data_IF_952030053017
#
_entry.id   IF_952030053017
#
_cell.length_a   1.000
_cell.length_b   1.000
_cell.length_c   1.000
_cell.angle_alpha   90.00
_cell.angle_beta   90.00
_cell.angle_gamma   90.00
#
_symmetry.space_group_name_H-M   'P 1'
#
loop_
_entity.id
_entity.type
_entity.pdbx_description
1 polymer ?
#
# COMPACT_ATOMS: atom_id res chain seq x y z
N UNK A 1 -11.28 -9.20 45.09
CA UNK A 1 -10.29 -8.43 44.82
C UNK A 1 -10.62 -8.02 43.50
N UNK A 2 -10.64 -6.92 42.85
CA UNK A 2 -11.02 -6.94 41.15
C UNK A 2 -9.57 -6.61 40.18
N UNK A 3 -8.83 -5.86 40.62
CA UNK A 3 -7.58 -5.97 39.99
C UNK A 3 -5.98 -5.99 41.37
N UNK A 4 -4.94 -6.43 40.89
CA UNK A 4 -4.08 -6.33 41.52
C UNK A 4 -3.28 -6.29 40.48
N UNK A 5 -2.45 -5.08 41.24
CA UNK A 5 -1.02 -4.61 39.69
C UNK A 5 0.04 -4.70 40.63
N UNK A 6 1.28 -5.65 40.24
CA UNK A 6 2.42 -5.63 41.33
C UNK A 6 3.64 -4.72 39.89
N UNK A 7 3.59 -3.71 40.71
CA UNK A 7 4.77 -2.75 39.70
C UNK A 7 6.62 -2.59 39.96
N UNK A 8 7.07 -2.71 39.23
CA UNK A 8 8.90 -2.95 39.42
C UNK A 8 9.07 -2.72 38.40
N UNK A 9 10.58 -1.95 38.59
CA UNK A 9 11.41 -1.59 38.09
C UNK A 9 12.66 -1.75 37.98
N UNK A 10 13.18 -2.10 36.65
CA UNK A 10 14.81 -3.16 36.45
C UNK A 10 15.34 -2.34 35.94
N UNK A 11 16.94 -2.62 35.95
CA UNK A 11 17.97 -1.66 35.10
C UNK A 11 18.59 -2.60 34.86
N UNK A 12 18.94 -2.64 33.52
CA UNK A 12 18.93 -3.83 32.54
C UNK A 12 20.12 -2.69 31.06
N UNK A 13 21.38 -3.22 30.93
CA UNK A 13 22.24 -2.59 29.48
C UNK A 13 22.48 -4.28 28.61
N UNK A 14 22.38 -3.73 27.39
CA UNK A 14 22.63 -4.59 26.59
C UNK A 14 24.08 -4.32 25.89
N UNK A 15 25.08 -5.94 25.90
CA UNK A 15 25.98 -5.62 25.27
C UNK A 15 26.15 -6.28 23.89
N UNK A 16 26.63 -6.40 23.06
CA UNK A 16 26.56 -6.90 21.70
C UNK A 16 28.50 -7.73 22.07
N UNK A 17 27.79 -8.77 22.05
CA UNK A 17 28.92 -9.72 22.73
C UNK A 17 29.96 -10.18 20.51
N UNK A 18 29.13 -10.27 19.86
CA UNK A 18 29.40 -11.61 19.17
C UNK A 18 29.68 -9.94 17.68
N UNK A 19 29.58 -9.24 17.50
CA UNK A 19 29.55 -7.89 16.50
C UNK A 19 30.92 -7.01 16.36
N UNK A 20 30.45 -5.97 15.96
CA UNK A 20 31.36 -4.55 15.69
C UNK A 20 30.74 -3.88 17.64
N UNK A 21 31.88 -2.82 18.19
CA UNK A 21 31.96 -2.77 19.23
C UNK A 21 31.49 -1.03 19.47
N UNK A 22 29.43 -1.59 19.45
CA UNK A 22 28.92 -0.37 19.66
C UNK A 22 28.99 0.06 21.25
N UNK A 23 28.68 1.34 21.29
CA UNK A 23 27.84 1.54 22.68
C UNK A 23 26.77 0.65 23.54
N UNK A 24 27.19 0.66 24.65
CA UNK A 24 25.88 -0.33 25.22
C UNK A 24 24.78 0.90 25.47
N UNK A 25 23.66 0.02 24.71
CA UNK A 25 22.56 0.25 25.05
C UNK A 25 21.86 0.34 26.74
N UNK A 26 21.45 1.04 27.17
CA UNK A 26 20.95 1.21 28.93
C UNK A 26 19.49 1.31 28.62
N UNK A 27 18.52 0.74 29.19
CA UNK A 27 17.47 0.18 29.56
C UNK A 27 17.21 0.12 31.14
N UNK A 28 15.73 0.97 30.83
CA UNK A 28 14.51 0.78 32.08
C UNK A 28 13.52 0.16 31.83
N UNK A 29 13.38 -1.13 32.13
CA UNK A 29 12.42 -1.91 32.15
C UNK A 29 10.99 -1.64 33.34
N UNK A 30 10.17 -1.19 33.05
CA UNK A 30 8.98 -0.81 34.08
C UNK A 30 8.19 -2.08 33.63
N UNK A 31 8.41 -2.98 34.71
CA UNK A 31 7.33 -3.98 34.78
C UNK A 31 6.12 -3.98 35.42
N UNK A 32 5.04 -4.53 34.85
CA UNK A 32 3.54 -4.92 35.94
C UNK A 32 3.50 -5.66 35.13
N UNK A 33 3.07 -6.34 36.87
CA UNK A 33 2.30 -7.62 36.33
C UNK A 33 0.95 -7.45 37.17
N UNK A 34 -0.28 -7.42 36.20
CA UNK A 34 -1.31 -7.56 36.71
C UNK A 34 -2.47 -8.67 36.98
N UNK A 35 -3.00 -8.96 37.86
CA UNK A 35 -4.02 -10.32 38.44
C UNK A 35 -5.47 -9.56 37.92
N UNK A 36 -6.37 -10.44 37.00
CA UNK A 36 -7.28 -9.57 36.46
C UNK A 36 -7.78 -10.74 36.67
N UNK A 37 -8.99 -10.32 37.85
CA UNK A 37 -10.44 -11.23 38.24
C UNK A 37 -11.86 -10.09 38.08
N UNK A 38 -11.54 -9.61 36.90
CA UNK A 38 -12.90 -8.55 36.77
C UNK A 38 -14.01 -8.87 36.81
N UNK A 39 -13.54 -10.47 35.87
CA UNK A 39 -15.25 -11.73 35.44
C UNK A 39 -15.56 -12.21 36.76
N UNK A 40 -14.72 -12.29 37.98
CA UNK A 40 -15.17 -13.26 39.59
C UNK A 40 -15.51 -14.57 38.57
N UNK A 41 -15.24 -15.04 37.91
CA UNK A 41 -15.42 -16.36 37.13
C UNK A 41 -14.64 -17.59 38.08
N UNK A 42 -13.77 -17.23 38.97
CA UNK A 42 -12.85 -18.29 39.46
C UNK A 42 -11.84 -18.14 39.49
N UNK A 43 -11.67 -17.54 37.93
CA UNK A 43 -10.06 -17.77 36.96
C UNK A 43 -9.67 -16.73 37.01
N UNK A 44 -8.49 -16.46 37.29
CA UNK A 44 -7.73 -15.06 37.88
C UNK A 44 -6.44 -15.07 35.99
N UNK A 45 -6.97 -14.32 35.47
CA UNK A 45 -5.73 -14.19 34.66
C UNK A 45 -4.84 -13.39 35.11
N UNK A 46 -3.29 -13.80 34.51
CA UNK A 46 -1.97 -12.89 35.12
C UNK A 46 -1.23 -12.82 33.54
N UNK A 47 -1.13 -11.42 33.27
CA UNK A 47 -0.35 -10.89 32.79
C UNK A 47 0.76 -9.93 32.95
N UNK A 48 1.84 -10.13 32.50
CA UNK A 48 3.21 -9.45 32.57
C UNK A 48 3.61 -8.42 31.23
N UNK A 49 3.15 -6.87 31.64
CA UNK A 49 3.08 -6.33 30.76
C UNK A 49 4.68 -5.34 31.12
N UNK A 50 5.02 -5.22 29.86
CA UNK A 50 6.77 -4.59 30.02
C UNK A 50 6.96 -3.21 29.19
N UNK A 51 7.18 -2.07 29.65
CA UNK A 51 7.52 -1.10 28.83
C UNK A 51 9.06 -0.87 28.64
N UNK A 52 9.53 -0.23 27.80
CA UNK A 52 11.04 -0.33 27.90
C UNK A 52 11.57 1.23 27.70
N UNK A 53 12.12 1.67 28.57
CA UNK A 53 12.63 3.11 28.90
C UNK A 53 14.21 3.61 28.19
N UNK A 54 14.44 3.27 27.24
CA UNK A 54 15.95 3.73 26.91
C UNK A 54 16.23 4.70 27.29
N UNK A 55 17.55 5.15 28.25
CA UNK A 55 18.57 5.84 28.70
C UNK A 55 20.21 6.00 28.55
N UNK A 56 20.09 7.26 28.30
CA UNK A 56 22.29 7.12 28.18
C UNK A 56 22.47 6.06 29.28
N UNK A 57 23.87 5.91 28.80
CA UNK A 57 24.50 5.20 29.90
C UNK A 57 25.76 6.00 30.38
N UNK A 58 25.75 6.55 31.24
CA UNK A 58 26.85 7.11 31.85
C UNK A 58 27.85 5.88 32.50
N UNK A 59 28.82 6.22 31.43
CA UNK A 59 30.27 5.56 31.70
C UNK A 59 31.43 5.84 30.58
N UNK A 60 32.49 5.12 31.04
CA UNK A 60 33.78 5.36 30.48
C UNK A 60 33.95 4.00 29.00
N UNK A 61 33.71 4.82 27.91
CA UNK A 61 34.14 3.55 26.50
C UNK A 61 34.71 4.11 25.56
N UNK A 62 35.86 3.84 24.84
CA UNK A 62 36.29 4.26 23.87
C UNK A 62 36.23 3.94 22.52
N UNK A 63 34.73 3.63 22.30
CA UNK A 63 34.18 3.35 21.07
C UNK A 63 32.64 4.27 20.41
N UNK A 64 32.74 5.29 20.44
CA UNK A 64 32.41 6.56 20.25
C UNK A 64 32.87 7.08 18.80
N UNK A 65 33.64 7.18 18.27
CA UNK A 65 34.26 7.46 16.93
C UNK A 65 33.82 7.12 15.39
N UNK A 66 33.60 5.63 15.63
CA UNK A 66 33.00 4.86 14.93
C UNK A 66 32.05 4.94 14.19
N UNK A 67 30.95 4.83 15.95
CA UNK A 67 29.19 5.66 15.84
C UNK A 67 29.07 6.60 15.12
N UNK A 68 29.84 7.93 15.44
CA UNK A 68 29.17 9.18 15.10
C UNK A 68 29.90 9.09 13.94
N UNK A 69 30.60 8.74 13.23
CA UNK A 69 30.75 8.54 11.57
C UNK A 69 29.80 7.99 11.05
N UNK A 70 29.66 6.57 11.40
CA UNK A 70 27.84 5.79 10.89
C UNK A 70 26.81 6.80 10.98
N UNK A 71 26.72 7.08 11.86
CA UNK A 71 25.22 7.88 12.16
C UNK A 71 25.47 9.63 10.97
N UNK A 72 26.31 9.82 10.90
CA UNK A 72 26.67 10.98 10.38
C UNK A 72 26.58 10.57 8.66
N UNK A 73 27.28 9.35 8.55
CA UNK A 73 26.78 8.92 7.07
C UNK A 73 25.27 8.56 6.69
N UNK A 74 24.34 7.77 7.42
CA UNK A 74 23.26 7.32 7.51
C UNK A 74 22.01 8.86 7.62
N UNK A 75 22.60 9.66 8.12
CA UNK A 75 21.46 10.88 8.66
C UNK A 75 22.05 11.70 6.89
N UNK A 76 23.41 11.72 6.34
CA UNK A 76 23.41 12.04 5.11
C UNK A 76 22.46 11.13 4.12
N UNK A 77 22.74 10.28 4.13
CA UNK A 77 22.04 9.22 3.05
C UNK A 77 20.58 9.91 3.48
N UNK A 78 19.91 10.11 4.36
CA UNK A 78 18.33 10.02 4.58
C UNK A 78 18.09 11.32 3.97
N UNK A 79 19.02 12.39 4.17
CA UNK A 79 18.96 13.86 3.39
C UNK A 79 19.00 14.05 2.12
N UNK A 80 19.76 13.18 1.62
CA UNK A 80 20.05 12.28 -0.23
C UNK A 80 18.87 11.92 -0.49
N UNK A 81 18.01 10.98 0.02
CA UNK A 81 16.70 10.20 0.06
C UNK A 81 15.38 11.32 0.09
N UNK A 82 15.81 12.21 0.76
CA UNK A 82 14.63 13.61 1.02
C UNK A 82 14.74 14.51 0.06
N UNK A 83 15.98 14.69 -0.67
CA UNK A 83 16.17 15.32 -1.80
C UNK A 83 15.68 15.31 -3.18
N UNK A 84 16.24 13.59 -3.43
CA UNK A 84 15.36 13.17 -4.24
C UNK A 84 13.82 13.40 -4.90
N UNK A 85 13.45 12.43 -3.23
CA UNK A 85 12.41 12.37 -3.07
C UNK A 85 11.37 13.79 -3.27
N UNK A 86 11.80 14.91 -2.92
CA UNK A 86 11.51 16.30 -3.17
C UNK A 86 11.42 16.84 -4.67
N UNK A 87 12.40 16.15 -5.26
CA UNK A 87 12.95 16.52 -6.41
C UNK A 87 11.56 15.97 -7.50
N UNK A 88 11.33 14.56 -7.36
CA UNK A 88 10.61 13.42 -7.94
C UNK A 88 8.87 14.01 -7.58
N UNK A 89 8.81 14.54 -6.61
CA UNK A 89 7.14 14.85 -6.14
C UNK A 89 7.19 16.59 -6.77
N UNK A 90 8.04 17.07 -6.81
CA UNK A 90 8.04 18.61 -7.59
C UNK A 90 7.74 18.11 -9.11
N UNK A 91 8.55 17.11 -9.66
CA UNK A 91 8.27 16.77 -11.47
C UNK A 91 7.25 16.37 -11.40
N UNK A 92 6.40 15.47 -10.55
CA UNK A 92 5.33 14.64 -10.82
C UNK A 92 4.34 15.81 -10.78
N UNK A 93 4.60 16.67 -9.36
CA UNK A 93 2.95 17.87 -9.38
C UNK A 93 3.01 18.60 -10.86
N UNK A 94 4.05 18.79 -10.87
CA UNK A 94 4.36 19.68 -12.78
C UNK A 94 3.49 18.57 -13.78
N UNK A 95 3.58 17.45 -13.89
CA UNK A 95 3.42 16.60 -14.60
C UNK A 95 1.76 16.89 -14.38
N UNK A 96 1.26 16.51 -13.36
CA UNK A 96 0.19 16.14 -13.32
C UNK A 96 -0.92 17.72 -12.89
N UNK A 97 -0.03 18.95 -13.24
CA UNK A 97 -0.73 19.78 -13.12
C UNK A 97 -0.91 20.47 -14.78
N UNK A 98 0.28 20.03 -15.72
CA UNK A 98 0.18 20.61 -16.85
C UNK A 98 -0.86 19.18 -17.44
N UNK A 99 -1.16 17.76 -16.86
CA UNK A 99 -2.50 17.39 -17.44
C UNK A 99 -3.91 17.90 -16.97
N UNK A 100 -3.83 18.42 -15.65
CA UNK A 100 -4.87 19.10 -15.20
C UNK A 100 -5.35 20.56 -16.27
N UNK A 101 -4.04 21.24 -16.67
CA UNK A 101 -4.45 21.99 -17.36
C UNK A 101 -4.97 22.39 -18.65
N UNK A 102 -3.99 20.65 -19.55
CA UNK A 102 -4.82 20.19 -20.80
C UNK A 102 -6.25 20.10 -20.80
N UNK A 103 -6.27 19.20 -19.56
CA UNK A 103 -7.74 18.31 -19.28
C UNK A 103 -8.82 19.65 -19.54
N UNK A 104 -9.01 20.83 -18.83
CA UNK A 104 -9.17 22.14 -18.69
C UNK A 104 -9.79 22.63 -20.09
N UNK A 105 -8.72 22.96 -20.71
CA UNK A 105 -8.48 23.51 -22.37
C UNK A 105 -9.22 22.52 -23.54
N UNK A 106 -8.47 21.15 -23.21
CA UNK A 106 -9.80 20.23 -24.34
C UNK A 106 -11.61 20.28 -23.82
N UNK A 107 -11.78 20.43 -22.55
CA UNK A 107 -13.06 20.06 -22.01
C UNK A 107 -13.73 21.64 -22.49
N UNK A 108 -13.35 22.78 -22.68
CA UNK A 108 -13.21 24.30 -23.13
C UNK A 108 -13.37 24.13 -25.00
N UNK A 109 -12.59 23.52 -25.48
CA UNK A 109 -12.21 23.33 -26.78
C UNK A 109 -13.82 22.24 -27.27
N UNK A 110 -13.76 21.28 -26.87
CA UNK A 110 -15.19 20.25 -27.20
C UNK A 110 -16.49 21.07 -27.02
N UNK A 111 -16.75 21.65 -25.92
CA UNK A 111 -17.74 23.12 -25.24
C UNK A 111 -17.94 23.96 -26.80
N UNK A 112 -16.77 24.67 -27.21
CA UNK A 112 -17.23 25.39 -28.46
C UNK A 112 -17.10 24.89 -29.78
N UNK A 113 -16.65 24.17 -30.06
CA UNK A 113 -16.17 23.48 -31.90
C UNK A 113 -17.24 22.57 -31.60
N UNK A 114 -17.43 21.46 -30.87
CA UNK A 114 -18.33 20.25 -31.38
C UNK A 114 -19.84 20.50 -30.29
N UNK A 115 -20.22 21.75 -29.48
CA UNK A 115 -21.43 21.98 -28.74
C UNK A 115 -21.41 20.29 -27.83
N UNK A 116 -20.04 19.69 -27.86
CA UNK A 116 -20.80 18.11 -26.77
C UNK A 116 -19.68 18.36 -25.16
N UNK A 117 -19.93 17.79 -24.49
CA UNK A 117 -19.31 17.62 -23.08
C UNK A 117 -18.84 16.31 -23.18
N UNK A 118 -17.57 16.41 -22.94
CA UNK A 118 -16.20 14.91 -22.61
C UNK A 118 -17.01 13.94 -21.67
N UNK A 119 -16.95 13.09 -22.14
CA UNK A 119 -17.58 12.00 -21.78
C UNK A 119 -16.38 12.10 -19.90
N UNK A 120 -17.40 11.12 -18.51
CA UNK A 120 -16.53 11.26 -17.61
C UNK A 120 -15.36 10.25 -17.89
N UNK A 121 -15.23 9.10 -18.77
CA UNK A 121 -14.15 8.11 -19.14
C UNK A 121 -13.15 8.90 -19.26
N UNK A 122 -13.46 9.82 -20.84
CA UNK A 122 -12.36 11.01 -21.40
C UNK A 122 -11.74 11.61 -20.10
N UNK A 123 -12.60 12.14 -19.42
CA UNK A 123 -11.80 12.86 -18.61
C UNK A 123 -11.25 12.47 -17.56
N UNK A 124 -11.31 11.31 -17.01
CA UNK A 124 -9.77 10.23 -16.54
C UNK A 124 -8.89 9.92 -17.16
N UNK A 125 -8.95 9.75 -18.05
CA UNK A 125 -7.79 9.35 -19.13
C UNK A 125 -6.34 10.80 -19.27
N UNK A 126 -7.13 11.67 -19.03
CA UNK A 126 -5.88 12.90 -18.54
C UNK A 126 -5.43 12.69 -17.07
N UNK A 127 -5.96 12.34 -16.37
CA UNK A 127 -5.04 11.61 -14.91
C UNK A 127 -4.37 10.42 -15.17
N UNK A 128 -3.09 10.44 -14.96
CA UNK A 128 -2.08 9.22 -15.17
C UNK A 128 -2.01 9.09 -13.54
N UNK A 129 -2.63 8.10 -13.00
CA UNK A 129 -3.10 7.53 -11.61
C UNK A 129 -1.34 7.00 -11.38
N UNK A 130 -0.02 6.67 -12.15
CA UNK A 130 0.96 6.63 -11.70
C UNK A 130 1.54 7.53 -11.07
N UNK A 131 1.47 9.02 -11.58
CA UNK A 131 1.80 10.16 -11.07
C UNK A 131 1.44 10.23 -9.85
N UNK A 132 -0.09 10.28 -9.55
CA UNK A 132 -0.62 10.18 -8.10
C UNK A 132 0.27 9.19 -6.94
N UNK A 133 0.25 7.86 -7.78
CA UNK A 133 1.18 6.86 -6.62
C UNK A 133 2.48 7.48 -6.48
N UNK A 134 3.45 7.82 -7.51
CA UNK A 134 4.74 8.48 -6.70
C UNK A 134 4.78 9.51 -6.19
N UNK A 135 3.81 10.22 -6.16
CA UNK A 135 3.65 11.34 -5.10
C UNK A 135 3.24 11.02 -3.91
N UNK A 136 2.59 10.07 -3.89
CA UNK A 136 1.73 9.58 -2.52
C UNK A 136 3.19 8.79 -2.10
N UNK A 137 3.92 7.71 -2.87
CA UNK A 137 5.20 7.20 -2.10
C UNK A 137 5.93 8.63 -1.73
N UNK A 138 6.39 9.66 -2.59
CA UNK A 138 7.18 10.66 -2.05
C UNK A 138 7.11 11.36 -0.41
N UNK A 139 5.55 11.41 -0.65
CA UNK A 139 5.27 11.50 0.64
C UNK A 139 5.24 11.00 2.27
N UNK A 140 5.49 9.63 1.76
CA UNK A 140 5.33 8.41 2.55
C UNK A 140 7.40 8.18 2.99
N UNK A 141 7.91 8.36 2.15
CA UNK A 141 8.83 8.59 2.17
C UNK A 141 9.96 9.56 2.73
N UNK A 142 9.38 10.61 2.97
CA UNK A 142 9.42 12.30 3.07
C UNK A 142 9.17 12.30 4.64
N UNK A 143 8.14 12.08 4.94
CA UNK A 143 7.69 11.94 6.23
C UNK A 143 8.16 10.40 7.14
N UNK A 144 8.52 9.70 6.77
CA UNK A 144 9.13 8.25 7.03
C UNK A 144 10.94 8.86 7.30
N UNK A 145 11.96 9.00 6.37
CA UNK A 145 12.77 9.61 6.51
C UNK A 145 12.96 11.09 7.97
N UNK A 146 12.13 11.60 7.70
CA UNK A 146 11.51 12.50 8.72
C UNK A 146 11.76 12.20 10.07
N UNK A 147 10.59 11.10 10.50
CA UNK A 147 11.08 10.44 11.59
C UNK A 147 12.20 9.69 12.06
N UNK A 148 13.15 8.85 10.88
CA UNK A 148 14.09 8.37 11.23
C UNK A 148 14.92 9.05 11.58
N UNK A 149 15.60 10.81 10.97
CA UNK A 149 16.31 11.70 11.13
C UNK A 149 16.32 12.05 12.31
N UNK A 150 14.97 11.99 12.96
CA UNK A 150 14.49 12.63 14.68
C UNK A 150 15.24 11.48 15.86
N UNK A 151 14.90 10.38 15.47
CA UNK A 151 15.20 8.54 16.02
C UNK A 151 17.14 9.17 16.45
N UNK A 152 17.82 9.12 15.05
CA UNK A 152 18.83 9.13 15.06
C UNK A 152 19.50 10.25 15.80
N UNK A 153 18.97 11.57 15.36
CA UNK A 153 19.30 12.85 16.33
C UNK A 153 19.12 13.04 17.71
N UNK A 154 17.81 12.45 18.58
CA UNK A 154 17.48 12.33 19.44
C UNK A 154 18.53 10.81 20.54
N UNK A 155 19.53 11.00 21.07
CA UNK A 155 19.92 10.05 21.28
C UNK A 155 19.47 9.12 23.02
N UNK A 156 18.39 10.02 23.32
CA UNK A 156 17.49 9.30 24.47
C UNK A 156 15.78 9.38 24.45
N UNK A 157 15.63 9.25 23.59
CA UNK A 157 13.93 9.65 23.66
C UNK A 157 13.07 8.57 22.25
N UNK A 158 13.86 8.05 22.52
CA UNK A 158 12.84 6.54 21.68
C UNK A 158 11.72 6.40 21.98
N UNK A 159 10.56 7.10 22.05
CA UNK A 159 9.34 6.50 22.21
C UNK A 159 9.07 5.27 21.18
N UNK A 160 8.70 4.61 21.08
CA UNK A 160 8.49 3.57 20.56
C UNK A 160 7.34 3.70 19.13
N UNK A 161 6.06 4.72 19.64
CA UNK A 161 5.74 4.70 18.70
C UNK A 161 6.24 5.18 17.70
N UNK A 162 7.24 6.46 17.86
CA UNK A 162 8.10 7.03 16.82
C UNK A 162 9.00 6.17 15.76
N UNK A 163 9.55 4.91 16.39
CA UNK A 163 10.13 4.44 15.85
C UNK A 163 8.91 3.14 14.42
N UNK A 164 7.77 2.73 15.49
CA UNK A 164 6.50 2.60 14.06
C UNK A 164 6.27 2.98 13.25
N UNK A 165 5.91 4.16 13.62
CA UNK A 165 5.21 5.05 12.40
C UNK A 165 6.23 5.41 11.42
N UNK A 166 7.66 5.49 12.03
CA UNK A 166 8.27 5.95 10.92
C UNK A 166 9.04 4.46 10.54
N UNK A 167 8.56 2.78 10.93
CA UNK A 167 8.76 1.67 10.27
C UNK A 167 7.72 1.70 9.00
N UNK A 168 5.96 2.13 9.67
CA UNK A 168 5.19 1.79 9.05
C UNK A 168 5.28 3.07 7.79
N UNK A 169 5.37 3.96 7.62
CA UNK A 169 5.87 5.08 6.54
C UNK A 169 6.99 4.78 5.35
N UNK A 170 8.18 4.08 5.89
CA UNK A 170 9.06 3.67 5.20
C UNK A 170 8.78 2.47 4.39
N UNK A 171 8.08 1.68 5.50
CA UNK A 171 8.33 0.19 4.54
C UNK A 171 6.65 0.51 3.68
N UNK A 172 5.55 1.20 3.80
CA UNK A 172 4.47 1.42 2.99
C UNK A 172 5.28 1.98 1.40
N UNK A 173 6.02 2.80 1.71
CA UNK A 173 6.69 3.93 0.98
C UNK A 173 7.72 2.91 0.07
N UNK A 174 8.42 2.09 0.70
CA UNK A 174 9.16 1.25 -0.44
C UNK A 174 8.18 0.03 -1.13
N UNK A 175 7.18 -0.14 -0.97
CA UNK A 175 6.32 -1.21 -1.58
C UNK A 175 5.71 0.05 -2.43
N UNK A 176 5.19 0.84 -2.36
CA UNK A 176 4.53 2.00 -3.28
C UNK A 176 5.80 2.32 -4.30
N UNK A 177 7.31 2.33 -4.20
CA UNK A 177 8.08 2.82 -5.03
C UNK A 177 8.40 0.91 -6.05
N UNK A 178 8.48 0.04 -5.49
CA UNK A 178 7.98 -1.25 -6.25
C UNK A 178 7.61 -1.42 -7.24
N UNK A 179 6.01 -1.19 -6.30
CA UNK A 179 4.76 -1.03 -7.53
C UNK A 179 5.12 -0.28 -8.42
N UNK A 180 5.34 1.35 -8.19
CA UNK A 180 6.10 2.42 -9.41
C UNK A 180 7.00 1.87 -10.22
N UNK A 181 7.68 0.65 -10.05
CA UNK A 181 8.44 0.29 -11.11
C UNK A 181 7.67 -0.67 -12.28
N UNK A 182 6.49 -1.30 -11.94
CA UNK A 182 5.71 -1.60 -13.04
C UNK A 182 5.28 -1.09 -14.15
N UNK A 183 5.34 0.79 -13.96
CA UNK A 183 5.10 1.65 -15.01
C UNK A 183 6.45 1.82 -16.09
N UNK A 184 7.65 0.87 -15.26
CA UNK A 184 8.14 1.30 -17.06
C UNK A 184 8.05 -0.65 -17.44
N UNK A 185 7.85 -1.32 -16.63
CA UNK A 185 7.74 -2.38 -17.12
C UNK A 185 6.58 -2.64 -18.43
N UNK A 186 5.59 -1.65 -18.29
CA UNK A 186 4.65 -1.08 -19.10
C UNK A 186 4.90 -0.54 -20.86
N UNK A 187 6.25 -0.42 -21.00
CA UNK A 187 6.77 0.43 -21.60
C UNK A 187 7.08 -1.30 -22.89
N UNK A 188 7.13 -2.56 -22.27
CA UNK A 188 7.33 -3.54 -23.39
C UNK A 188 5.93 -4.01 -23.76
N UNK A 189 5.92 -4.10 -24.92
CA UNK A 189 4.53 -4.33 -25.51
C UNK A 189 3.60 -5.60 -24.56
N UNK A 190 4.32 -6.77 -24.07
CA UNK A 190 4.40 -8.11 -23.57
C UNK A 190 3.15 -7.98 -22.14
N UNK A 191 3.99 -6.87 -21.19
CA UNK A 191 3.64 -6.69 -20.19
C UNK A 191 2.53 -5.68 -19.91
N UNK A 192 2.72 -4.58 -20.69
CA UNK A 192 1.52 -3.66 -20.81
C UNK A 192 0.07 -4.25 -21.10
N UNK A 193 -0.06 -5.33 -21.85
CA UNK A 193 -1.42 -5.50 -22.17
C UNK A 193 -1.50 -6.32 -20.63
N UNK A 194 -0.80 -7.04 -19.70
CA UNK A 194 -1.42 -7.58 -18.55
C UNK A 194 -1.74 -6.47 -17.52
N UNK A 195 -0.86 -5.34 -17.28
CA UNK A 195 -1.18 -3.94 -17.21
C UNK A 195 -2.48 -3.37 -17.42
N UNK A 196 -2.75 -3.36 -18.76
CA UNK A 196 -3.86 -2.73 -19.31
C UNK A 196 -5.34 -3.62 -18.53
N UNK A 197 -5.39 -5.08 -18.65
CA UNK A 197 -5.79 -5.92 -18.17
C UNK A 197 -6.72 -5.59 -16.98
N UNK A 198 -5.69 -6.02 -15.87
CA UNK A 198 -5.74 -5.58 -14.61
C UNK A 198 -6.43 -4.26 -14.39
N UNK A 199 -6.08 -3.26 -15.21
CA UNK A 199 -6.70 -1.86 -14.65
C UNK A 199 -8.30 -1.77 -15.50
N UNK A 200 -8.57 -2.54 -16.24
CA UNK A 200 -10.20 -2.61 -17.06
C UNK A 200 -10.53 -3.81 -16.23
N UNK A 201 -10.46 -4.64 -16.06
CA UNK A 201 -11.30 -5.24 -15.13
C UNK A 201 -11.23 -5.30 -13.75
N UNK A 202 -10.31 -4.19 -13.12
CA UNK A 202 -10.89 -3.34 -11.75
C UNK A 202 -12.28 -2.95 -11.48
N UNK A 203 -12.82 -1.93 -12.40
CA UNK A 203 -14.29 -1.58 -12.08
C UNK A 203 -15.18 -2.60 -12.02
N UNK A 204 -14.92 -3.56 -12.95
CA UNK A 204 -16.03 -4.59 -13.18
C UNK A 204 -16.21 -5.86 -11.76
N UNK A 205 -15.04 -6.33 -11.62
CA UNK A 205 -14.64 -6.70 -10.57
C UNK A 205 -15.23 -5.94 -8.96
N UNK A 206 -15.06 -4.66 -9.07
CA UNK A 206 -15.52 -4.51 -7.77
C UNK A 206 -16.28 -4.16 -7.81
N UNK A 207 -17.67 -4.36 -8.58
CA UNK A 207 -18.76 -4.33 -8.63
C UNK A 207 -19.48 -5.64 -8.25
N UNK A 208 -18.68 -6.80 -9.06
CA UNK A 208 -19.05 -8.21 -8.56
C UNK A 208 -19.04 -8.66 -7.02
N UNK A 209 -17.74 -7.74 -6.57
CA UNK A 209 -16.92 -7.52 -5.17
C UNK A 209 -17.86 -7.44 -3.91
N UNK A 210 -18.36 -5.84 -4.33
CA UNK A 210 -19.75 -5.57 -3.39
C UNK A 210 -20.79 -6.49 -3.03
N UNK A 211 -21.21 -7.53 -4.04
CA UNK A 211 -22.20 -7.94 -3.92
C UNK A 211 -21.49 -9.36 -2.99
N UNK A 212 -20.32 -9.67 -3.25
CA UNK A 212 -19.39 -10.63 -2.62
C UNK A 212 -19.13 -10.32 -1.26
N UNK A 213 -19.27 -8.90 -0.97
CA UNK A 213 -19.15 -8.63 0.15
C UNK A 213 -20.24 -8.65 1.16
N UNK A 214 -21.09 -8.25 0.68
CA UNK A 214 -22.67 -8.42 1.26
C UNK A 214 -23.47 -9.65 1.76
N UNK A 215 -22.67 -10.94 1.35
CA UNK A 215 -23.19 -12.21 1.36
C UNK A 215 -21.92 -12.33 3.09
N UNK A 216 -20.58 -11.86 2.21
CA UNK A 216 -19.46 -12.84 3.25
C UNK A 216 -19.85 -11.77 4.90
N UNK A 217 -20.20 -10.63 4.58
CA UNK A 217 -20.78 -9.97 5.81
C UNK A 217 -21.92 -10.80 6.91
N UNK A 218 -23.21 -11.26 5.74
CA UNK A 218 -24.18 -12.49 6.29
C UNK A 218 -23.45 -13.14 7.24
N UNK A 219 -22.35 -13.99 6.04
CA UNK A 219 -21.98 -15.33 7.30
C UNK A 219 -21.44 -15.23 8.14
N UNK A 220 -20.21 -13.59 8.33
CA UNK A 220 -19.86 -13.08 9.05
C UNK A 220 -20.52 -12.98 10.53
N UNK A 221 -21.03 -12.13 10.54
CA UNK A 221 -22.48 -12.06 11.00
C UNK A 221 -22.90 -13.35 12.10
N UNK A 222 -23.60 -13.89 11.22
CA UNK A 222 -24.40 -15.90 11.87
C UNK A 222 -22.91 -16.64 12.51
N UNK A 223 -21.73 -16.49 11.99
CA UNK A 223 -20.56 -17.01 12.05
C UNK A 223 -20.08 -16.59 13.76
N UNK A 224 -20.72 -14.93 13.83
CA UNK A 224 -19.69 -14.59 15.10
C UNK A 224 -20.73 -14.58 16.37
N UNK A 225 -22.24 -14.59 15.71
CA UNK A 225 -23.41 -14.69 16.83
C UNK A 225 -23.15 -16.09 17.40
N UNK A 226 -23.55 -16.87 16.79
CA UNK A 226 -23.63 -18.30 16.78
C UNK A 226 -22.30 -19.28 17.53
N UNK A 227 -21.00 -19.40 16.67
CA UNK A 227 -20.03 -20.05 16.78
C UNK A 227 -18.65 -18.64 17.83
N UNK A 228 -19.39 -18.07 18.10
CA UNK A 228 -18.76 -17.15 19.49
C UNK A 228 -18.65 -17.67 20.39
N UNK A 229 -19.40 -17.91 20.69
CA UNK A 229 -19.16 -18.99 22.60
C UNK A 229 -18.07 -20.06 22.48
N UNK A 230 -18.51 -20.74 21.18
CA UNK A 230 -17.97 -22.00 21.13
C UNK A 230 -16.61 -22.64 20.29
N UNK A 231 -15.95 -21.21 19.32
CA UNK A 231 -15.01 -21.22 18.37
C UNK A 231 -14.40 -20.53 18.96
N UNK A 232 -12.94 -20.41 19.30
CA UNK A 232 -11.90 -19.42 19.43
C UNK A 232 -11.85 -18.10 18.55
N UNK A 233 -11.63 -18.40 17.39
CA UNK A 233 -11.50 -17.68 15.90
C UNK A 233 -12.96 -16.74 15.79
N UNK A 234 -14.18 -17.41 16.40
CA UNK A 234 -15.24 -16.91 15.80
C UNK A 234 -15.59 -15.46 17.19
N UNK A 235 -14.64 -15.41 18.15
CA UNK A 235 -15.17 -14.87 19.41
C UNK A 235 -14.96 -13.25 19.01
N UNK A 236 -14.09 -12.60 18.15
CA UNK A 236 -14.55 -11.20 18.11
C UNK A 236 -14.68 -10.89 16.60
N UNK A 237 -15.47 -10.29 16.14
CA UNK A 237 -15.90 -10.02 14.56
C UNK A 237 -14.47 -9.89 13.73
N UNK A 238 -13.63 -9.18 14.02
CA UNK A 238 -11.79 -8.75 13.36
C UNK A 238 -11.27 -10.34 13.26
N UNK A 239 -11.08 -11.31 14.50
CA UNK A 239 -11.23 -12.28 13.77
C UNK A 239 -11.63 -13.31 13.23
N UNK A 240 -13.41 -13.40 13.21
CA UNK A 240 -14.41 -14.15 12.88
C UNK A 240 -13.71 -13.57 10.97
N UNK A 241 -13.60 -12.13 10.74
CA UNK A 241 -13.15 -11.63 9.68
C UNK A 241 -12.06 -12.40 8.84
N UNK A 242 -10.65 -12.46 9.79
CA UNK A 242 -9.62 -12.77 9.68
C UNK A 242 -9.54 -14.58 9.19
N UNK A 243 -10.07 -15.58 10.04
CA UNK A 243 -10.86 -17.09 10.17
C UNK A 243 -11.58 -17.26 8.59
N UNK A 244 -12.49 -16.38 8.35
CA UNK A 244 -13.21 -16.35 7.25
C UNK A 244 -12.67 -16.00 6.00
N UNK A 245 -11.77 -15.30 6.10
CA UNK A 245 -10.84 -14.97 4.57
C UNK A 245 -9.34 -15.47 4.65
N UNK A 246 -9.30 -16.43 5.36
CA UNK A 246 -8.33 -17.37 5.84
C UNK A 246 -8.95 -18.65 4.67
N UNK A 247 -10.07 -18.94 5.20
CA UNK A 247 -11.22 -20.23 4.41
C UNK A 247 -11.04 -19.77 3.37
N UNK A 248 -11.36 -18.75 3.22
CA UNK A 248 -11.68 -18.93 0.87
C UNK A 248 -10.55 -18.66 0.70
N UNK A 249 -9.38 -18.74 1.19
CA UNK A 249 -7.80 -19.24 0.37
C UNK A 249 -7.49 -20.45 0.64
N UNK A 250 -7.90 -20.90 1.54
CA UNK A 250 -8.23 -22.79 1.71
C UNK A 250 -6.73 -22.88 2.91
N UNK A 251 -6.53 -21.90 3.84
CA UNK A 251 -5.90 -21.69 4.83
C UNK A 251 -6.82 -22.34 6.25
N UNK A 252 -6.29 -23.42 7.13
CA UNK A 252 -6.72 -23.27 8.40
C UNK A 252 -8.32 -24.43 8.12
N UNK A 253 -8.41 -25.14 7.47
CA UNK A 253 -10.08 -25.49 6.76
C UNK A 253 -10.01 -26.89 8.05
N UNK A 254 -9.01 -27.69 8.54
CA UNK A 254 -9.27 -29.03 9.11
C UNK A 254 -9.48 -28.17 10.67
N UNK A 255 -8.40 -27.09 11.16
CA UNK A 255 -8.48 -26.38 12.09
C UNK A 255 -9.68 -25.90 12.57
N UNK A 256 -10.41 -25.42 12.08
CA UNK A 256 -11.89 -24.68 12.32
C UNK A 256 -12.82 -25.65 12.33
N UNK A 257 -12.69 -26.84 11.47
CA UNK A 257 -13.46 -28.17 11.71
C UNK A 257 -13.23 -28.75 13.59
N UNK A 258 -11.88 -28.70 13.55
CA UNK A 258 -11.84 -29.96 14.69
C UNK A 258 -12.01 -28.76 16.15
N UNK A 259 -11.95 -27.97 16.20
CA UNK A 259 -11.35 -26.46 16.91
C UNK A 259 -12.87 -26.26 17.73
N UNK A 260 -14.07 -26.89 17.12
CA UNK A 260 -15.76 -26.02 18.00
C UNK A 260 -15.38 -26.91 18.92
N UNK A 261 -15.96 -26.47 19.80
CA UNK A 261 -15.46 -27.17 21.61
C UNK A 261 -17.26 -27.19 21.76
N UNK A 262 -18.30 -28.14 21.64
CA UNK A 262 -19.64 -27.90 21.84
C UNK A 262 -19.92 -29.75 22.19
N UNK A 263 -20.59 -29.30 23.71
CA UNK A 263 -21.36 -30.33 24.01
C UNK A 263 -22.72 -30.41 23.37
N UNK A 264 -23.21 -30.09 22.86
CA UNK A 264 -24.78 -29.43 22.25
C UNK A 264 -24.58 -30.34 19.92
N UNK A 265 -25.35 -31.22 20.62
CA UNK A 265 -25.27 -31.80 19.07
C UNK A 265 -25.83 -30.60 17.91
N UNK A 266 -26.65 -29.65 18.39
CA UNK A 266 -27.67 -28.69 17.68
C UNK A 266 -26.56 -27.74 17.18
N UNK A 267 -25.52 -27.31 17.69
CA UNK A 267 -24.42 -26.38 17.46
C UNK A 267 -23.52 -27.12 16.74
N UNK A 268 -23.13 -28.26 16.96
CA UNK A 268 -22.28 -29.01 16.09
C UNK A 268 -22.45 -29.22 14.65
N UNK A 269 -23.70 -29.40 14.40
CA UNK A 269 -23.94 -29.73 13.06
C UNK A 269 -24.57 -28.36 12.17
N UNK A 270 -24.62 -27.45 12.75
CA UNK A 270 -24.56 -26.40 12.15
C UNK A 270 -23.33 -25.45 12.00
N UNK A 271 -22.50 -25.39 12.72
CA UNK A 271 -20.90 -25.52 12.66
C UNK A 271 -20.77 -26.13 11.10
N UNK A 272 -20.37 -27.28 11.27
CA UNK A 272 -20.49 -27.78 9.87
C UNK A 272 -21.43 -27.82 8.87
N UNK A 273 -22.76 -27.46 8.59
CA UNK A 273 -23.57 -26.76 7.43
C UNK A 273 -23.16 -25.94 7.44
N UNK A 274 -22.63 -24.84 8.21
CA UNK A 274 -22.42 -23.52 8.32
C UNK A 274 -20.98 -23.57 7.14
N UNK A 275 -19.79 -24.11 8.09
CA UNK A 275 -18.44 -23.71 7.61
C UNK A 275 -18.16 -25.06 6.09
N UNK A 276 -19.36 -26.30 5.66
CA UNK A 276 -19.26 -26.48 4.41
C UNK A 276 -19.87 -25.43 3.75
N UNK A 277 -21.10 -25.00 3.43
CA UNK A 277 -22.18 -24.08 2.57
C UNK A 277 -21.14 -22.68 2.27
N UNK A 278 -20.23 -21.96 3.32
CA UNK A 278 -19.56 -20.92 3.71
C UNK A 278 -18.31 -21.41 2.55
N UNK A 279 -17.73 -22.72 2.37
CA UNK A 279 -16.07 -23.05 1.72
C UNK A 279 -16.95 -23.11 0.25
N UNK A 280 -17.52 -24.08 -0.24
CA UNK A 280 -19.04 -24.66 -1.06
C UNK A 280 -18.71 -23.40 -1.87
N UNK A 281 -19.64 -22.14 -1.44
CA UNK A 281 -19.89 -20.98 -1.89
C UNK A 281 -18.99 -20.28 -2.31
N UNK A 282 -18.02 -19.63 -1.08
CA UNK A 282 -16.89 -18.97 -2.15
C UNK A 282 -16.23 -19.20 -2.71
N UNK A 283 -15.20 -20.77 -2.45
CA UNK A 283 -14.42 -21.31 -3.27
C UNK A 283 -15.17 -21.68 -4.57
N UNK A 284 -16.29 -22.16 -4.75
CA UNK A 284 -16.68 -23.01 -6.19
C UNK A 284 -16.94 -22.08 -6.94
N UNK A 285 -17.94 -20.81 -6.39
CA UNK A 285 -19.17 -20.02 -6.90
C UNK A 285 -18.18 -18.76 -7.33
N UNK A 286 -18.11 -17.98 -5.95
CA UNK A 286 -17.19 -16.63 -5.44
C UNK A 286 -15.68 -16.93 -6.63
N UNK A 287 -14.97 -17.92 -6.20
CA UNK A 287 -13.77 -17.03 -6.79
C UNK A 287 -13.32 -17.39 -8.27
N UNK A 288 -14.40 -18.72 -8.32
CA UNK A 288 -14.33 -18.94 -9.98
C UNK A 288 -15.03 -18.10 -10.98
N UNK A 289 -15.88 -17.26 -10.38
CA UNK A 289 -16.27 -16.64 -11.16
C UNK A 289 -15.82 -15.27 -11.00
N UNK A 290 -14.69 -14.93 -10.22
CA UNK A 290 -14.05 -13.77 -10.57
C UNK A 290 -12.61 -14.24 -11.02
N UNK A 291 -12.35 -15.18 -11.67
CA UNK A 291 -11.41 -15.85 -12.33
C UNK A 291 -12.02 -16.11 -13.80
N UNK A 292 -13.02 -16.13 -13.82
CA UNK A 292 -14.20 -16.47 -15.30
C UNK A 292 -14.20 -14.34 -15.91
N UNK A 293 -14.57 -13.19 -14.99
CA UNK A 293 -14.27 -11.93 -15.32
C UNK A 293 -12.80 -11.63 -15.36
N UNK A 294 -11.81 -12.20 -15.05
CA UNK A 294 -10.75 -12.13 -15.26
C UNK A 294 -9.90 -12.20 -17.00
N UNK A 295 -10.31 -13.55 -16.84
CA UNK A 295 -10.32 -14.00 -17.97
C UNK A 295 -11.05 -13.53 -19.37
N UNK A 296 -12.34 -13.15 -19.17
CA UNK A 296 -13.42 -12.45 -20.16
C UNK A 296 -12.79 -11.28 -20.52
N UNK A 297 -11.95 -10.47 -19.28
CA UNK A 297 -11.42 -9.22 -19.70
C UNK A 297 -10.23 -9.50 -20.49
N UNK A 298 -9.43 -10.05 -19.80
CA UNK A 298 -8.20 -10.70 -20.91
C UNK A 298 -8.03 -10.95 -22.27
N UNK A 299 -9.65 -12.00 -22.58
CA UNK A 299 -9.55 -12.25 -24.37
C UNK A 299 -10.04 -11.10 -24.79
N UNK A 300 -10.93 -10.09 -24.17
CA UNK A 300 -11.92 -8.50 -25.23
C UNK A 300 -10.25 -7.80 -25.14
N UNK A 301 -9.18 -7.94 -23.82
CA UNK A 301 -7.97 -7.25 -24.55
C UNK A 301 -7.33 -8.11 -25.65
N UNK A 302 -7.08 -8.93 -25.92
CA UNK A 302 -6.41 -9.52 -26.95
C UNK A 302 -6.89 -9.60 -28.06
N UNK A 303 -7.95 -9.20 -28.13
CA UNK A 303 -8.73 -9.15 -29.26
C UNK A 303 -8.97 -7.06 -29.62
N UNK A 304 -9.05 -6.63 -28.64
CA UNK A 304 -8.60 -5.44 -28.77
C UNK A 304 -7.16 -5.10 -29.63
N UNK A 305 -6.38 -5.68 -29.67
CA UNK A 305 -4.87 -5.78 -30.11
C UNK A 305 -4.43 -6.50 -31.43
N UNK A 306 -5.57 -7.57 -31.66
CA UNK A 306 -5.74 -7.91 -32.74
C UNK A 306 -6.66 -7.07 -33.83
N UNK A 307 -7.44 -6.62 -33.61
CA UNK A 307 -8.77 -5.71 -34.24
C UNK A 307 -8.43 -4.55 -34.02
N UNK A 308 -7.96 -3.74 -33.01
CA UNK A 308 -7.77 -2.30 -32.69
C UNK A 308 -8.62 -1.99 -31.59
N UNK A 309 -8.04 -0.95 -30.90
CA UNK A 309 -9.16 -0.17 -29.96
C UNK A 309 -10.54 0.60 -30.10
N UNK A 310 -11.27 -0.06 -29.50
CA UNK A 310 -12.52 0.63 -29.81
C UNK A 310 -11.95 2.44 -29.16
N UNK A 311 -12.65 3.31 -30.52
CA UNK A 311 -12.33 4.70 -30.66
C UNK A 311 -13.45 5.72 -29.47
N UNK A 312 -12.42 5.94 -29.01
CA UNK A 312 -13.36 6.93 -28.17
C UNK A 312 -13.62 8.74 -28.56
N UNK A 313 -14.55 9.69 -28.39
CA UNK A 313 -14.56 10.53 -29.23
C UNK A 313 -13.28 11.17 -28.80
N UNK A 314 -12.52 11.50 -28.09
CA UNK A 314 -11.31 12.04 -27.41
C UNK A 314 -10.34 10.92 -28.76
N UNK A 315 -9.91 10.16 -28.33
CA UNK A 315 -9.26 9.19 -29.74
C UNK A 315 -9.87 9.59 -30.88
N UNK A 316 -10.42 9.73 -31.39
CA UNK A 316 -11.26 9.76 -32.78
C UNK A 316 -10.63 11.12 -33.12
N UNK A 317 -10.86 12.30 -32.11
CA UNK A 317 -10.05 13.59 -32.51
C UNK A 317 -8.43 13.45 -32.47
N UNK A 318 -7.75 12.64 -31.54
CA UNK A 318 -6.38 12.72 -31.39
C UNK A 318 -6.01 11.93 -33.25
N UNK A 319 -6.49 10.67 -33.61
CA UNK A 319 -6.34 10.24 -34.95
C UNK A 319 -6.72 11.43 -35.82
N UNK A 320 -7.56 12.59 -35.93
CA UNK A 320 -7.89 13.27 -37.10
C UNK A 320 -6.45 14.07 -37.06
N UNK A 321 -5.74 14.54 -36.32
CA UNK A 321 -4.66 15.12 -36.48
C UNK A 321 -3.24 13.83 -37.22
N UNK A 322 -3.13 14.54 -38.12
CA UNK A 322 -2.23 13.98 -39.28
C UNK A 322 -0.59 14.54 -39.25
N UNK A 323 -0.24 15.07 -37.86
CA UNK A 323 0.65 16.06 -37.73
C UNK A 323 1.39 15.22 -36.37
N UNK A 324 2.44 14.58 -37.25
CA UNK A 324 3.28 14.19 -35.97
C UNK A 324 3.68 14.85 -34.59
N UNK A 325 3.41 14.83 -33.64
CA UNK A 325 3.74 15.49 -32.22
C UNK A 325 5.04 16.03 -32.00
N UNK A 326 5.93 15.43 -33.60
CA UNK A 326 7.15 16.11 -33.10
C UNK A 326 7.59 17.41 -34.48
N UNK A 327 6.30 17.68 -35.13
CA UNK A 327 6.27 18.93 -36.12
C UNK A 327 6.38 20.38 -35.34
N UNK A 328 7.01 21.22 -35.95
CA UNK A 328 7.38 22.09 -35.70
C UNK A 328 6.49 23.27 -35.44
N UNK A 329 5.08 22.83 -35.32
CA UNK A 329 3.83 23.71 -35.31
C UNK A 329 3.51 23.61 -33.76
N UNK A 330 4.08 23.26 -32.89
CA UNK A 330 3.56 22.48 -31.69
C UNK A 330 4.39 22.97 -30.60
N UNK A 331 6.17 23.62 -31.49
CA UNK A 331 6.93 24.37 -30.42
C UNK A 331 6.80 25.85 -30.38
N UNK A 332 5.80 26.12 -29.70
CA UNK A 332 5.85 27.59 -29.20
C UNK A 332 6.81 28.20 -28.53
N UNK A 333 7.33 29.44 -29.17
CA UNK A 333 8.65 29.90 -28.37
C UNK A 333 8.68 29.86 -27.06
N UNK A 334 9.20 28.93 -26.21
CA UNK A 334 9.96 28.65 -25.07
C UNK A 334 11.39 29.69 -25.04
N UNK A 335 11.74 31.13 -25.70
CA UNK A 335 12.74 31.77 -26.29
C UNK A 335 12.83 32.46 -24.20
N UNK A 336 13.26 31.69 -23.41
CA UNK A 336 13.50 32.13 -21.77
C UNK A 336 14.37 31.40 -20.99
N UNK A 337 15.51 30.38 -21.61
CA UNK A 337 16.01 29.89 -20.81
C UNK A 337 17.24 30.50 -20.36
N UNK A 338 17.14 30.64 -18.69
CA UNK A 338 17.72 31.34 -17.54
C UNK A 338 18.70 30.46 -17.18
N UNK A 339 19.58 30.45 -16.41
CA UNK A 339 21.04 29.84 -15.89
C UNK A 339 20.29 28.52 -15.49
N UNK A 340 19.14 28.58 -13.99
CA UNK A 340 18.97 27.34 -13.67
C UNK A 340 18.04 26.33 -14.24
N UNK A 341 17.37 26.86 -15.98
CA UNK A 341 16.68 25.82 -16.93
C UNK A 341 18.23 24.69 -17.62
N UNK A 342 19.36 25.01 -17.76
CA UNK A 342 20.15 24.30 -18.33
C UNK A 342 20.34 23.11 -17.79
N UNK A 343 20.09 22.59 -16.42
CA UNK A 343 20.56 21.64 -15.47
C UNK A 343 19.62 20.53 -16.19
N UNK A 344 18.53 20.51 -16.60
CA UNK A 344 17.18 19.48 -16.92
C UNK A 344 17.31 19.58 -18.45
N UNK A 345 18.36 18.24 -19.31
CA UNK A 345 17.60 18.30 -20.43
C UNK A 345 17.98 19.13 -22.11
N UNK A 346 18.56 19.49 -22.68
CA UNK A 346 18.66 19.97 -24.22
C UNK A 346 20.34 20.05 -24.42
N UNK A 347 20.05 18.41 -24.99
CA UNK A 347 20.39 18.57 -26.68
C UNK A 347 20.33 16.78 -27.17
N UNK A 348 19.62 16.45 -27.49
CA UNK A 348 19.98 15.15 -28.12
C UNK A 348 19.34 15.72 -29.69
N UNK A 349 20.36 15.38 -30.69
CA UNK A 349 20.31 15.56 -32.07
C UNK A 349 19.27 14.21 -32.14
N UNK A 350 18.18 14.72 -33.34
CA UNK A 350 17.12 13.86 -34.13
C UNK A 350 18.49 12.15 -35.14
N UNK A 351 17.76 11.43 -34.45
CA UNK A 351 18.13 10.34 -35.93
C UNK A 351 17.05 9.15 -34.62
N UNK A 352 15.96 8.71 -35.02
CA UNK A 352 15.51 7.02 -35.48
C UNK A 352 14.08 7.40 -35.02
N UNK A 353 12.86 6.73 -35.47
CA UNK A 353 11.55 6.79 -35.39
C UNK A 353 11.52 5.85 -34.32
N UNK A 354 11.34 6.14 -32.79
CA UNK A 354 10.84 5.31 -31.74
C UNK A 354 9.24 5.21 -32.04
N UNK A 355 9.22 4.03 -31.67
CA UNK A 355 7.53 3.40 -31.58
C UNK A 355 6.89 4.28 -30.39
N UNK A 356 5.29 4.64 -31.76
CA UNK A 356 4.19 4.85 -31.14
C UNK A 356 3.90 4.28 -29.43
N UNK A 357 3.84 5.24 -28.63
CA UNK A 357 3.13 5.93 -26.98
C UNK A 357 1.76 5.87 -27.96
N UNK A 358 0.69 5.15 -27.62
CA UNK A 358 -1.11 5.29 -27.49
C UNK A 358 -0.63 5.91 -26.17
N UNK A 359 -1.29 6.63 -25.31
CA UNK A 359 -1.77 6.97 -24.19
C UNK A 359 -2.69 5.78 -23.87
N UNK A 360 -2.46 4.64 -23.92
CA UNK A 360 -3.14 3.27 -23.88
C UNK A 360 -2.80 2.57 -22.76
#
# INVERSE_FOLDING_TARGET
IIKLTLKFKIKSYRLNAEGRKVAPECFIVHGQIVFDDSNRDGQMLLDLDTELEERTCHGHYNYGEEEKQERLTNTLYDIFVICVSVLSAVLCLRSLYRGHKLKQKTIDHFKKVYRKDLSRSDKFEFLNLWYVAIVLNDIFTIVGSSFKIQIENKNAQSTSENYDNCSLFLGTGSILVWLGVLRYLGFFKTFNILSIVLKKAFPNMMRFLVGALMLYVGFMFCGWVVLGPYHIKFRHLSTSSECLYSLINGDDMFVTFSATMTKNMVVWYFSRIYLYIFISLFIYCVLNLFIAVILDTYETIKEYYECGFPKTDLSEFICKCNDPPTSALYRGEDTGCGLWSCLCCCKRNADQPGEYTSLL
#
